data_IF_174754010123
#
_entry.id   IF_174754010123
#
_cell.length_a   1.000
_cell.length_b   1.000
_cell.length_c   1.000
_cell.angle_alpha   90.00
_cell.angle_beta   90.00
_cell.angle_gamma   90.00
#
_symmetry.space_group_name_H-M   'P 1'
#
loop_
_entity.id
_entity.type
_entity.pdbx_description
1 polymer ?
#
# COMPACT_ATOMS: atom_id res chain seq x y z
N UNK A 1 28.08 14.52 -10.61
CA UNK A 1 27.86 13.84 -11.62
C UNK A 1 27.65 15.45 -12.42
N UNK A 2 27.93 15.50 -13.89
CA UNK A 2 28.25 16.65 -14.88
C UNK A 2 26.49 16.70 -15.17
N UNK A 3 26.29 18.12 -16.02
CA UNK A 3 25.10 18.36 -16.23
C UNK A 3 24.84 17.64 -17.65
N UNK A 4 25.27 16.44 -18.62
CA UNK A 4 24.90 15.61 -19.27
C UNK A 4 24.15 14.19 -18.60
N UNK A 5 25.04 13.87 -18.02
CA UNK A 5 24.75 12.73 -16.87
C UNK A 5 23.57 13.26 -16.21
N UNK A 6 23.47 14.23 -15.51
CA UNK A 6 22.25 14.82 -14.53
C UNK A 6 21.24 14.38 -15.47
N UNK A 7 21.13 15.34 -16.51
CA UNK A 7 20.12 15.48 -17.29
C UNK A 7 19.54 14.12 -18.20
N UNK A 8 20.18 13.15 -18.01
CA UNK A 8 19.88 11.72 -18.95
C UNK A 8 19.29 10.78 -17.37
N UNK A 9 19.95 10.84 -16.73
CA UNK A 9 19.55 10.20 -15.26
C UNK A 9 18.13 10.76 -14.90
N UNK A 10 17.54 12.60 -14.41
CA UNK A 10 16.92 12.96 -13.70
C UNK A 10 15.56 12.23 -14.95
N UNK A 11 15.60 12.93 -16.67
CA UNK A 11 14.78 12.42 -17.49
C UNK A 11 13.93 10.73 -17.01
N UNK A 12 15.22 9.64 -16.98
CA UNK A 12 14.90 8.64 -16.85
C UNK A 12 13.79 8.06 -15.74
N UNK A 13 14.46 8.84 -14.85
CA UNK A 13 13.93 8.44 -13.22
C UNK A 13 12.52 9.10 -12.93
N UNK A 14 12.51 10.43 -13.47
CA UNK A 14 10.85 11.16 -13.51
C UNK A 14 9.82 10.40 -14.69
N UNK A 15 10.75 10.69 -15.74
CA UNK A 15 9.36 10.42 -17.08
C UNK A 15 10.00 8.83 -17.45
N UNK A 16 11.04 8.24 -17.29
CA UNK A 16 11.01 6.94 -18.01
C UNK A 16 11.34 6.75 -19.59
N UNK A 17 12.18 7.95 -19.56
CA UNK A 17 12.41 8.46 -21.33
C UNK A 17 13.85 9.22 -21.12
N UNK A 18 14.57 9.05 -22.56
CA UNK A 18 15.71 9.89 -22.61
C UNK A 18 14.75 11.80 -22.83
N UNK A 19 15.73 12.25 -22.73
CA UNK A 19 15.77 14.09 -23.13
C UNK A 19 15.92 13.43 -25.04
N UNK A 20 15.10 14.62 -25.90
CA UNK A 20 15.10 14.57 -26.69
C UNK A 20 16.52 15.25 -27.19
N UNK A 21 17.13 15.15 -28.52
CA UNK A 21 18.47 16.66 -29.04
C UNK A 21 18.02 17.22 -28.54
N UNK A 22 17.07 18.33 -28.94
CA UNK A 22 16.79 19.47 -28.76
C UNK A 22 16.98 19.67 -27.80
N UNK A 23 15.97 19.44 -26.44
CA UNK A 23 16.08 19.22 -24.92
C UNK A 23 17.51 19.16 -24.42
N UNK A 24 18.43 17.99 -24.73
CA UNK A 24 19.57 18.13 -24.37
C UNK A 24 20.37 19.06 -24.76
N UNK A 25 20.40 19.69 -25.75
CA UNK A 25 21.33 21.26 -26.11
C UNK A 25 20.61 22.34 -25.55
N UNK A 26 19.46 22.44 -25.36
CA UNK A 26 19.07 23.76 -24.23
C UNK A 26 19.59 23.87 -23.04
N UNK A 27 19.14 22.77 -22.55
CA UNK A 27 19.64 22.47 -21.02
C UNK A 27 21.39 22.36 -20.93
N UNK A 28 22.23 21.92 -21.58
CA UNK A 28 23.61 21.85 -21.92
C UNK A 28 24.24 23.14 -22.29
N UNK A 29 23.66 24.72 -23.21
CA UNK A 29 23.90 25.52 -23.20
C UNK A 29 23.23 26.39 -22.09
N UNK A 30 22.25 26.32 -21.24
CA UNK A 30 21.95 27.34 -20.44
C UNK A 30 23.23 27.33 -19.36
N UNK A 31 23.34 28.56 -18.76
CA UNK A 31 24.03 28.78 -17.78
C UNK A 31 23.42 29.36 -16.62
N UNK A 32 22.05 28.74 -16.47
CA UNK A 32 21.41 29.64 -15.05
C UNK A 32 22.52 28.58 -14.00
N UNK A 33 22.61 28.67 -12.98
CA UNK A 33 22.60 28.29 -11.59
C UNK A 33 21.36 27.47 -11.64
N UNK A 34 20.40 27.80 -11.62
CA UNK A 34 18.92 27.16 -11.37
C UNK A 34 18.39 25.87 -11.78
N UNK A 35 19.31 25.87 -13.16
CA UNK A 35 18.91 25.12 -14.50
C UNK A 35 18.80 23.97 -13.89
N UNK A 36 19.24 22.79 -12.87
CA UNK A 36 18.76 22.21 -12.51
C UNK A 36 17.78 21.53 -11.66
N UNK A 37 17.12 22.84 -10.95
CA UNK A 37 15.52 23.28 -10.05
C UNK A 37 14.98 22.62 -11.14
N UNK A 38 14.90 23.79 -11.87
CA UNK A 38 14.08 24.48 -13.13
C UNK A 38 13.57 22.91 -13.91
N UNK A 39 14.74 22.28 -14.26
CA UNK A 39 14.27 21.00 -14.89
C UNK A 39 13.64 19.79 -14.27
N UNK A 40 13.96 19.56 -12.70
CA UNK A 40 12.87 18.62 -12.04
C UNK A 40 11.76 19.21 -12.16
N UNK A 41 11.32 20.40 -11.62
CA UNK A 41 10.11 20.97 -11.57
C UNK A 41 9.27 20.72 -13.01
N UNK A 42 9.56 21.35 -14.06
CA UNK A 42 9.49 20.93 -15.41
C UNK A 42 8.84 19.47 -15.60
N UNK A 43 10.07 18.91 -14.93
CA UNK A 43 9.42 17.54 -15.75
C UNK A 43 8.37 16.52 -14.45
N UNK A 44 8.42 17.10 -13.44
CA UNK A 44 7.58 17.08 -12.32
C UNK A 44 6.06 17.01 -12.30
N UNK A 45 5.88 17.97 -12.91
CA UNK A 45 4.60 18.67 -14.17
C UNK A 45 4.14 18.28 -15.10
N UNK A 46 5.02 17.42 -15.40
CA UNK A 46 4.82 16.94 -17.41
C UNK A 46 4.15 15.76 -17.25
N UNK A 47 2.87 15.23 -18.16
CA UNK A 47 2.32 14.28 -18.23
C UNK A 47 3.03 12.88 -18.48
N UNK A 48 4.25 12.92 -18.38
CA UNK A 48 5.11 12.12 -18.68
C UNK A 48 5.70 11.42 -17.28
N UNK A 49 5.98 12.69 -16.31
CA UNK A 49 6.08 12.16 -14.77
C UNK A 49 4.82 11.28 -14.30
N UNK A 50 3.66 11.85 -14.71
CA UNK A 50 2.61 10.84 -14.24
C UNK A 50 2.18 9.48 -14.63
N UNK A 51 2.69 9.27 -16.29
CA UNK A 51 2.78 7.98 -16.75
C UNK A 51 3.88 7.05 -16.00
N UNK A 52 4.83 7.43 -15.84
CA UNK A 52 6.10 6.89 -15.22
C UNK A 52 5.35 6.46 -13.99
N UNK A 53 5.22 7.56 -13.01
CA UNK A 53 5.11 7.34 -11.60
C UNK A 53 3.87 6.42 -11.58
N UNK A 54 2.45 6.63 -11.92
CA UNK A 54 1.24 5.69 -11.71
C UNK A 54 1.62 4.17 -12.49
N UNK A 55 2.78 3.78 -13.31
CA UNK A 55 3.01 2.42 -13.75
C UNK A 55 4.52 2.01 -13.13
N UNK A 56 4.99 2.55 -12.33
CA UNK A 56 5.56 2.23 -10.72
C UNK A 56 4.64 1.15 -10.25
N UNK A 57 3.99 2.42 -9.64
CA UNK A 57 3.02 1.92 -8.13
C UNK A 57 2.01 1.50 -8.87
N UNK A 58 1.41 0.85 -10.25
CA UNK A 58 1.04 -0.54 -11.05
C UNK A 58 1.98 -1.87 -10.52
N UNK A 59 2.74 -1.48 -11.10
CA UNK A 59 3.71 -2.65 -10.54
C UNK A 59 4.13 -2.85 -9.51
N UNK A 60 4.44 -2.38 -8.62
CA UNK A 60 4.73 -2.43 -7.31
C UNK A 60 3.16 -3.23 -6.35
N UNK A 61 1.76 -2.49 -6.90
CA UNK A 61 0.63 -2.83 -5.95
C UNK A 61 0.12 -4.29 -6.68
N UNK A 62 0.65 -4.25 -7.91
CA UNK A 62 -1.11 -5.68 -8.25
C UNK A 62 0.29 -6.50 -9.20
N UNK A 63 1.44 -5.74 -9.01
CA UNK A 63 2.78 -6.89 -9.53
C UNK A 63 2.29 -8.44 -11.10
N UNK A 64 1.74 -6.85 -12.20
CA UNK A 64 1.40 -7.43 -12.87
C UNK A 64 -0.13 -8.51 -13.54
N UNK A 65 -0.86 -8.66 -11.98
CA UNK A 65 -1.52 -9.56 -11.94
C UNK A 65 -2.93 -9.16 -13.01
N UNK A 66 -3.64 -10.05 -13.55
CA UNK A 66 -4.56 -9.98 -14.57
C UNK A 66 -5.95 -9.45 -14.10
N UNK A 67 -6.77 -8.98 -14.97
CA UNK A 67 -7.85 -8.60 -14.76
C UNK A 67 -8.90 -9.48 -13.93
N UNK A 68 -9.74 -9.75 -12.99
CA UNK A 68 -10.60 -9.97 -12.46
C UNK A 68 -11.77 -9.50 -12.18
N UNK A 69 -12.03 -8.80 -11.27
CA UNK A 69 -12.88 -7.79 -10.71
C UNK A 69 -13.13 -6.51 -11.55
N UNK A 70 -11.88 -6.08 -11.36
CA UNK A 70 -11.44 -4.77 -11.42
C UNK A 70 -10.84 -4.61 -12.98
N UNK A 71 -10.99 -3.66 -14.22
CA UNK A 71 -10.25 -3.62 -15.34
C UNK A 71 -9.12 -2.77 -15.09
N UNK A 72 -8.01 -3.50 -15.74
CA UNK A 72 -6.88 -2.62 -15.18
C UNK A 72 -6.62 -1.09 -15.78
N UNK A 73 -7.67 -0.84 -17.17
CA UNK A 73 -7.74 0.71 -17.56
C UNK A 73 -8.09 1.38 -16.38
N UNK A 74 -9.41 0.99 -15.99
CA UNK A 74 -9.63 1.87 -14.69
C UNK A 74 -8.55 2.10 -13.39
N UNK A 75 -7.92 0.76 -12.80
CA UNK A 75 -7.09 0.98 -12.23
C UNK A 75 -5.65 2.19 -12.35
N UNK A 76 -5.56 2.19 -13.95
CA UNK A 76 -3.87 2.99 -14.43
C UNK A 76 -4.44 3.98 -14.29
N UNK A 77 -6.27 4.57 -14.87
CA UNK A 77 -6.69 5.45 -15.16
C UNK A 77 -6.72 6.73 -13.37
N UNK A 78 -6.96 5.70 -12.48
CA UNK A 78 -7.16 6.00 -10.87
C UNK A 78 -5.71 6.74 -10.50
N UNK A 79 -4.93 5.86 -10.94
CA UNK A 79 -3.44 6.10 -10.51
C UNK A 79 -2.79 7.24 -11.42
N UNK A 80 -2.92 7.29 -12.53
CA UNK A 80 -2.63 8.67 -12.84
C UNK A 80 -3.41 10.06 -12.99
N UNK A 81 -5.06 9.76 -12.63
CA UNK A 81 -5.69 10.77 -11.97
C UNK A 81 -5.17 11.42 -10.51
N UNK A 82 -4.78 9.89 -9.55
CA UNK A 82 -4.28 10.23 -8.05
C UNK A 82 -2.87 11.18 -8.41
N UNK A 83 -1.83 10.66 -9.21
CA UNK A 83 -0.33 11.42 -9.91
C UNK A 83 -0.47 13.10 -10.06
N UNK A 84 -1.39 12.97 -10.81
CA UNK A 84 -2.08 14.34 -11.81
C UNK A 84 -2.08 15.19 -10.51
N UNK A 85 -3.02 15.07 -9.97
CA UNK A 85 -4.09 15.86 -8.77
C UNK A 85 -2.69 15.72 -7.81
N UNK A 86 -1.62 15.39 -7.63
CA UNK A 86 -0.73 14.97 -6.67
C UNK A 86 -1.38 14.49 -4.97
N UNK A 87 -2.35 13.93 -5.37
CA UNK A 87 -2.87 13.15 -4.46
C UNK A 87 -1.84 12.71 -2.79
N UNK A 88 -1.75 12.88 -1.92
CA UNK A 88 -0.62 12.18 -0.57
C UNK A 88 -0.86 10.91 -0.49
N UNK A 89 0.21 10.73 -0.77
CA UNK A 89 0.23 9.18 -0.58
C UNK A 89 -0.66 8.26 0.28
N UNK A 90 -0.61 8.74 2.00
CA UNK A 90 -1.60 8.13 2.55
C UNK A 90 -3.10 8.25 2.80
N UNK A 91 -3.26 9.37 1.74
CA UNK A 91 -4.77 8.79 0.83
C UNK A 91 -4.91 8.03 0.12
N UNK A 92 -3.77 8.14 -1.04
CA UNK A 92 -3.78 6.74 -2.14
C UNK A 92 -3.83 5.44 -1.09
N UNK A 93 -3.35 5.54 -0.31
CA UNK A 93 -3.36 4.06 0.65
C UNK A 93 -4.43 4.11 1.25
N UNK A 94 -4.92 4.61 2.42
CA UNK A 94 -5.85 4.90 2.49
C UNK A 94 -7.33 4.15 1.91
N UNK A 95 -7.40 4.80 0.54
CA UNK A 95 -8.36 4.28 -0.59
C UNK A 95 -8.32 3.30 -1.11
N UNK A 96 -6.91 2.53 -1.27
CA UNK A 96 -6.59 1.45 -1.33
C UNK A 96 -7.32 0.04 -0.44
N UNK A 97 -6.31 0.45 0.74
CA UNK A 97 -6.79 -0.17 1.77
C UNK A 97 -8.23 -0.68 2.14
N UNK A 98 -8.54 0.58 1.80
CA UNK A 98 -10.40 0.95 2.53
C UNK A 98 -11.51 0.94 2.10
N UNK A 99 -11.03 1.03 0.55
CA UNK A 99 -12.55 1.02 -0.55
C UNK A 99 -12.94 -0.53 -0.50
N UNK A 100 -13.82 -0.20 -0.44
CA UNK A 100 -14.95 -1.96 -0.99
C UNK A 100 -15.51 -1.88 -2.48
N UNK A 101 -15.10 -1.21 -3.34
CA UNK A 101 -15.56 -1.26 -4.95
C UNK A 101 -17.29 -0.89 -4.76
N UNK A 102 -18.46 -0.68 -3.77
CA UNK A 102 -19.56 -0.16 -4.05
C UNK A 102 -19.71 1.12 -4.62
N UNK A 103 -18.76 2.20 -4.08
CA UNK A 103 -18.49 3.64 -4.52
C UNK A 103 -18.20 3.40 -5.63
N UNK A 104 -18.56 3.79 -6.96
CA UNK A 104 -18.22 4.34 -8.38
C UNK A 104 -16.76 4.79 -8.72
N UNK A 105 -16.43 6.00 -7.60
CA UNK A 105 -15.68 6.65 -7.42
C UNK A 105 -14.36 5.83 -6.79
N UNK A 106 -14.60 4.97 -5.98
CA UNK A 106 -13.92 4.41 -5.48
C UNK A 106 -13.89 2.72 -5.79
N UNK A 107 -14.39 2.40 -7.17
CA UNK A 107 -13.84 1.31 -7.48
C UNK A 107 -13.18 0.77 -7.88
N UNK A 108 -12.32 1.69 -8.61
CA UNK A 108 -10.83 1.05 -9.00
C UNK A 108 -9.58 1.00 -7.67
N UNK A 109 -9.58 1.48 -6.41
CA UNK A 109 -8.70 0.98 -5.61
C UNK A 109 -9.12 -0.07 -4.87
N UNK A 110 -10.50 -0.41 -4.69
CA UNK A 110 -10.76 -1.21 -4.71
C UNK A 110 -10.50 -3.09 -5.60
N UNK A 111 -9.32 -2.86 -6.95
CA UNK A 111 -8.69 -3.87 -7.16
C UNK A 111 -7.56 -4.73 -6.46
N UNK A 112 -7.01 -3.81 -5.63
CA UNK A 112 -5.88 -4.58 -4.01
C UNK A 112 -6.33 -5.67 -4.03
N UNK A 113 -7.84 -5.70 -3.26
CA UNK A 113 -8.07 -7.03 -2.71
C UNK A 113 -9.01 -7.69 -3.34
N UNK A 114 -9.95 -7.06 -4.30
CA UNK A 114 -10.76 -7.91 -5.24
C UNK A 114 -10.09 -8.58 -5.81
N UNK A 115 -9.11 -8.41 -7.08
CA UNK A 115 -8.74 -9.44 -7.63
C UNK A 115 -7.99 -10.32 -7.09
N UNK A 116 -7.56 -10.76 -5.93
CA UNK A 116 -7.09 -11.57 -4.63
C UNK A 116 -7.77 -12.83 -4.24
N UNK A 117 -9.76 -12.22 -4.66
CA UNK A 117 -10.73 -12.61 -4.22
C UNK A 117 -10.61 -12.26 -2.49
N UNK A 118 -9.82 -11.50 -2.11
CA UNK A 118 -9.72 -11.44 -0.62
C UNK A 118 -9.21 -12.51 0.33
N UNK A 119 -8.39 -13.95 -0.29
CA UNK A 119 -8.33 -15.09 0.16
C UNK A 119 -7.54 -14.09 1.50
N UNK A 120 -7.38 -14.38 2.74
CA UNK A 120 -7.16 -13.94 3.89
C UNK A 120 -5.67 -13.74 4.31
N UNK A 121 -5.12 -15.26 3.85
CA UNK A 121 -3.41 -15.25 3.84
C UNK A 121 -2.94 -14.25 2.62
N UNK A 122 -3.13 -14.66 1.24
CA UNK A 122 -2.76 -13.68 0.38
C UNK A 122 -2.34 -12.17 0.64
N UNK A 123 -4.24 -11.93 1.45
CA UNK A 123 -4.11 -10.63 1.35
C UNK A 123 -3.42 -9.57 2.70
N UNK A 124 -3.35 -10.78 3.23
CA UNK A 124 -2.30 -10.29 4.66
C UNK A 124 -0.55 -10.23 4.39
N UNK A 125 -0.61 -10.95 3.56
CA UNK A 125 0.93 -11.11 2.70
C UNK A 125 1.18 -10.12 1.90
N UNK A 126 0.31 -9.64 1.32
CA UNK A 126 0.69 -8.62 0.08
C UNK A 126 0.37 -7.22 1.24
N UNK A 127 -0.59 -7.44 2.02
CA UNK A 127 -0.93 -6.00 2.88
C UNK A 127 0.87 -5.54 3.68
N UNK A 128 1.22 -6.34 4.10
CA UNK A 128 2.93 -6.86 4.72
C UNK A 128 4.15 -6.23 3.65
N UNK A 129 3.28 -6.43 3.04
CA UNK A 129 5.09 -6.58 2.02
C UNK A 129 4.85 -5.12 1.34
N UNK A 130 3.54 -4.87 0.54
CA UNK A 130 3.35 -3.50 0.17
C UNK A 130 3.03 -2.23 0.99
N UNK A 131 2.37 -2.49 2.01
CA UNK A 131 2.41 -1.15 2.66
C UNK A 131 3.46 -1.11 4.06
N UNK A 132 3.98 -2.15 4.55
CA UNK A 132 5.00 -2.08 5.56
C UNK A 132 6.24 -2.82 5.37
N UNK A 133 6.44 -3.25 4.32
CA UNK A 133 8.08 -3.58 3.56
C UNK A 133 8.49 -4.58 4.81
N UNK A 134 7.58 -5.82 4.75
CA UNK A 134 8.08 -7.17 5.58
C UNK A 134 7.00 -8.46 4.99
N UNK A 135 7.30 -9.25 4.66
CA UNK A 135 7.00 -11.05 4.19
C UNK A 135 7.47 -12.20 5.36
N UNK A 136 6.30 -11.38 5.36
CA UNK A 136 5.63 -12.56 6.78
C UNK A 136 5.00 -14.05 6.37
N UNK A 137 5.40 -14.46 5.29
CA UNK A 137 4.98 -15.73 4.40
C UNK A 137 4.90 -16.81 5.72
N UNK A 138 6.42 -16.67 5.84
CA UNK A 138 6.72 -17.89 7.12
C UNK A 138 6.47 -18.01 8.54
N UNK A 139 5.69 -16.19 9.30
CA UNK A 139 4.94 -16.31 9.96
C UNK A 139 3.28 -16.41 10.36
N UNK A 140 3.26 -17.10 8.79
CA UNK A 140 1.48 -17.81 9.19
C UNK A 140 1.51 -19.46 10.04
N UNK A 141 2.95 -20.23 9.73
CA UNK A 141 3.03 -21.41 10.28
C UNK A 141 3.28 -21.09 11.84
N UNK A 142 4.17 -20.30 11.95
CA UNK A 142 5.53 -20.31 13.06
C UNK A 142 6.09 -19.23 13.18
N UNK A 143 6.83 -18.65 13.86
CA UNK A 143 7.87 -17.29 14.32
C UNK A 143 8.80 -17.52 13.10
N UNK A 144 9.11 -16.84 12.44
CA UNK A 144 10.19 -16.69 11.66
C UNK A 144 11.57 -17.82 12.10
N UNK A 145 12.08 -18.32 11.23
CA UNK A 145 13.32 -19.13 11.90
C UNK A 145 14.92 -18.92 12.04
N UNK A 146 14.54 -17.26 11.25
CA UNK A 146 15.89 -16.30 10.64
C UNK A 146 16.26 -15.10 10.81
N UNK A 147 14.50 -14.46 11.30
CA UNK A 147 13.94 -13.46 11.71
C UNK A 147 13.58 -12.93 13.13
N UNK A 148 14.03 -12.78 14.00
CA UNK A 148 13.54 -12.70 15.40
C UNK A 148 12.26 -11.81 15.97
N UNK A 149 12.36 -10.61 14.73
CA UNK A 149 10.98 -10.16 14.86
C UNK A 149 10.00 -10.38 13.81
N UNK A 150 10.22 -11.26 13.21
CA UNK A 150 8.57 -11.57 12.13
C UNK A 150 7.77 -12.90 12.86
N UNK A 151 7.05 -12.29 13.91
CA UNK A 151 6.48 -13.22 14.84
C UNK A 151 5.21 -13.55 14.40
N UNK A 152 4.77 -14.56 14.25
CA UNK A 152 3.23 -15.26 14.27
C UNK A 152 2.22 -14.37 14.73
N UNK A 153 2.07 -13.82 15.74
CA UNK A 153 1.43 -12.95 16.57
C UNK A 153 1.06 -11.90 15.62
N UNK A 154 2.42 -11.03 14.96
CA UNK A 154 2.47 -10.03 14.04
C UNK A 154 1.46 -10.35 12.51
N UNK A 155 1.74 -11.34 12.07
CA UNK A 155 1.07 -11.80 11.19
C UNK A 155 -0.10 -12.17 11.25
N UNK A 156 -0.72 -12.80 12.80
CA UNK A 156 -2.20 -12.72 12.74
C UNK A 156 -3.03 -11.37 13.04
N UNK A 157 -2.23 -10.67 13.47
CA UNK A 157 -2.65 -9.48 13.95
C UNK A 157 -2.84 -8.46 12.68
N UNK A 158 -2.15 -8.56 11.65
CA UNK A 158 -2.38 -7.89 10.39
C UNK A 158 -3.54 -9.16 10.06
N UNK A 159 -3.71 -10.24 9.69
CA UNK A 159 -4.60 -10.93 9.01
C UNK A 159 -5.71 -10.83 10.16
N UNK A 160 -6.22 -10.13 10.89
CA UNK A 160 -7.28 -9.88 12.03
C UNK A 160 -8.08 -8.53 11.27
N UNK A 161 -7.31 -7.86 10.38
CA UNK A 161 -7.92 -6.77 9.81
C UNK A 161 -9.03 -6.95 8.82
N UNK A 162 -8.09 -8.45 7.89
CA UNK A 162 -8.54 -8.54 6.64
C UNK A 162 -9.55 -10.04 6.39
N UNK A 163 -9.97 -10.63 7.92
CA UNK A 163 -10.59 -12.13 7.75
C UNK A 163 -11.86 -11.95 7.91
N UNK A 164 -12.48 -10.84 7.78
CA UNK A 164 -13.72 -10.99 8.24
C UNK A 164 -14.43 -10.61 6.91
N UNK A 165 -13.37 -9.64 5.53
CA UNK A 165 -14.02 -9.35 4.49
C UNK A 165 -14.21 -10.21 3.33
N UNK A 166 -14.77 -10.10 2.35
CA UNK A 166 -15.25 -11.50 1.58
C UNK A 166 -15.60 -10.71 0.27
N UNK A 167 -15.64 -11.62 -0.90
CA UNK A 167 -15.84 -11.26 -1.83
C UNK A 167 -17.78 -11.00 -2.18
N UNK A 168 -18.27 -10.23 -2.60
CA UNK A 168 -19.76 -10.29 -2.51
C UNK A 168 -20.37 -10.04 -4.01
N UNK A 169 -20.84 -10.97 -4.62
CA UNK A 169 -21.44 -11.02 -5.85
C UNK A 169 -22.28 -11.75 -6.24
N UNK A 170 -23.88 -11.60 -5.62
CA UNK A 170 -24.73 -12.97 -5.33
C UNK A 170 -25.73 -12.83 -7.09
N UNK A 171 -25.14 -11.53 -7.83
CA UNK A 171 -25.42 -11.61 -9.72
C UNK A 171 -24.17 -11.67 -10.13
N UNK A 172 -23.89 -12.50 -10.72
CA UNK A 172 -22.40 -12.44 -12.24
C UNK A 172 -22.59 -11.33 -12.68
N UNK A 173 -23.91 -10.78 -12.98
CA UNK A 173 -24.14 -9.76 -14.05
C UNK A 173 -23.73 -8.37 -13.43
N UNK A 174 -23.30 -8.05 -11.80
CA UNK A 174 -23.62 -6.96 -11.06
C UNK A 174 -21.76 -7.49 -11.20
N UNK A 175 -21.36 -6.06 -10.38
CA UNK A 175 -19.78 -6.28 -10.32
C UNK A 175 -19.87 -7.03 -8.96
N UNK A 176 -18.56 -7.24 -8.33
CA UNK A 176 -18.41 -7.64 -7.69
C UNK A 176 -17.97 -6.88 -6.40
N UNK A 177 -18.50 -6.50 -5.38
CA UNK A 177 -18.08 -5.66 -4.02
C UNK A 177 -17.34 -6.48 -2.73
N UNK A 178 -16.69 -5.80 -2.15
CA UNK A 178 -15.83 -6.61 -0.69
C UNK A 178 -17.54 -6.22 0.62
N UNK A 179 -17.72 -7.27 1.23
CA UNK A 179 -18.56 -7.11 2.04
C UNK A 179 -17.99 -7.72 3.31
N UNK A 180 -17.87 -7.43 4.58
CA UNK A 180 -17.47 -7.79 5.99
C UNK A 180 -18.30 -8.28 6.92
N UNK A 181 -17.89 -9.56 7.89
CA UNK A 181 -18.56 -9.56 8.58
C UNK A 181 -18.24 -8.78 10.25
N UNK A 182 -19.28 -8.91 10.90
CA UNK A 182 -19.23 -8.57 12.38
C UNK A 182 -18.42 -9.02 13.27
N UNK A 183 -18.72 -10.01 12.96
CA UNK A 183 -17.95 -10.90 13.79
C UNK A 183 -17.01 -11.97 12.97
N UNK A 184 -16.24 -12.52 14.60
CA UNK A 184 -15.43 -13.69 14.18
C UNK A 184 -13.71 -13.09 14.69
N UNK A 185 -13.59 -13.83 15.76
CA UNK A 185 -12.25 -13.76 16.20
C UNK A 185 -11.21 -14.76 15.37
N UNK A 186 -10.20 -14.22 15.71
CA UNK A 186 -9.13 -14.96 15.17
C UNK A 186 -7.84 -15.33 16.04
N UNK A 187 -7.85 -17.00 15.88
CA UNK A 187 -6.88 -17.91 16.31
C UNK A 187 -6.25 -18.44 15.86
N UNK A 188 -4.87 -18.77 15.81
CA UNK A 188 -4.08 -19.39 16.03
C UNK A 188 -3.31 -20.15 16.11
N UNK A 189 -2.36 -21.07 15.52
CA UNK A 189 -1.11 -22.89 16.81
C UNK A 189 0.02 -22.36 15.87
N UNK A 190 0.97 -22.18 16.47
CA UNK A 190 2.13 -22.80 16.44
C UNK A 190 2.16 -24.38 15.97
N UNK A 191 2.68 -24.83 14.31
CA UNK A 191 3.30 -25.54 13.95
C UNK A 191 4.00 -26.52 14.72
N UNK A 192 5.15 -25.76 15.39
CA UNK A 192 6.22 -26.17 16.03
C UNK A 192 6.14 -26.29 17.37
N UNK A 193 5.91 -25.49 18.43
CA UNK A 193 5.62 -25.41 19.68
C UNK A 193 3.98 -25.77 20.53
N UNK A 194 2.85 -26.03 19.47
CA UNK A 194 1.79 -26.20 19.87
C UNK A 194 1.13 -25.18 20.47
N UNK A 195 1.84 -23.66 20.70
CA UNK A 195 1.18 -22.47 21.30
C UNK A 195 -0.28 -22.41 20.38
N UNK A 196 -1.42 -21.83 21.03
CA UNK A 196 -2.45 -21.55 20.90
C UNK A 196 -2.81 -19.95 21.09
N UNK A 197 -3.05 -19.11 20.09
CA UNK A 197 -3.46 -17.99 20.43
C UNK A 197 -4.85 -17.03 19.94
N UNK A 198 -4.97 -16.13 20.61
CA UNK A 198 -6.17 -15.37 20.08
C UNK A 198 -5.58 -14.05 19.87
N UNK A 199 -5.62 -13.23 18.50
CA UNK A 199 -5.52 -12.10 18.51
C UNK A 199 -6.96 -11.43 17.93
N UNK A 200 -6.96 -9.98 18.55
CA UNK A 200 -7.25 -8.53 17.15
C UNK A 200 -6.69 -7.92 16.45
N UNK A 201 -7.37 -7.34 15.50
CA UNK A 201 -6.20 -6.36 14.65
C UNK A 201 -5.40 -5.42 15.21
N UNK A 202 -4.00 -5.75 15.36
CA UNK A 202 -2.82 -4.75 15.46
C UNK A 202 -2.09 -4.67 14.39
N UNK A 203 -1.42 -3.17 14.02
CA UNK A 203 -0.17 -2.85 13.68
C UNK A 203 1.18 -3.38 13.43
N UNK A 204 1.78 -3.72 12.59
CA UNK A 204 3.52 -4.15 13.29
C UNK A 204 4.05 -3.56 14.34
N UNK A 205 4.39 -4.26 15.65
CA UNK A 205 4.99 -2.70 16.38
C UNK A 205 4.17 -2.42 17.31
N UNK A 206 2.94 -2.51 17.66
CA UNK A 206 1.76 -1.99 18.00
C UNK A 206 0.88 -2.60 18.76
N UNK A 207 0.34 -2.01 19.71
CA UNK A 207 -0.67 -2.90 20.78
C UNK A 207 -1.73 -2.97 20.00
N UNK A 208 -2.46 -4.42 20.22
CA UNK A 208 -4.11 -4.58 19.90
C UNK A 208 -5.13 -3.42 20.06
N UNK A 209 -6.00 -3.48 18.99
CA UNK A 209 -7.05 -2.64 18.52
C UNK A 209 -8.42 -3.23 19.78
N UNK A 210 -8.32 -1.48 20.23
CA UNK A 210 -9.99 -2.23 20.85
C UNK A 210 -11.41 -1.95 19.94
N UNK A 211 -11.88 -3.15 20.08
CA UNK A 211 -13.12 -2.97 19.29
C UNK A 211 -14.08 -2.51 20.21
N UNK A 212 -15.09 -2.11 19.87
CA UNK A 212 -16.59 -2.16 20.36
C UNK A 212 -17.71 -3.33 20.32
N UNK A 213 -17.90 -3.54 21.62
CA UNK A 213 -19.01 -4.44 22.35
C UNK A 213 -20.36 -3.79 21.51
N UNK A 214 -21.16 -4.61 20.51
CA UNK A 214 -22.29 -4.60 20.42
C UNK A 214 -23.44 -5.43 21.14
N UNK A 215 -24.94 -5.30 21.56
CA UNK A 215 -25.22 -6.18 21.91
C UNK A 215 -25.81 -7.71 20.38
N UNK A 216 -26.44 -8.74 21.01
CA UNK A 216 -25.98 -9.61 20.13
C UNK A 216 -27.62 -9.03 18.47
N UNK A 217 -27.14 -9.00 17.56
CA UNK A 217 -27.55 -8.58 16.37
C UNK A 217 -27.97 -6.68 16.21
N UNK A 218 -27.19 -6.16 17.10
CA UNK A 218 -26.89 -4.56 16.74
C UNK A 218 -25.75 -4.65 15.96
N UNK A 219 -25.08 -5.27 15.70
CA UNK A 219 -23.43 -5.56 15.21
C UNK A 219 -23.39 -4.78 13.88
N UNK A 220 -24.68 -5.05 12.86
CA UNK A 220 -24.78 -4.19 11.57
C UNK A 220 -25.48 -3.16 11.43
N UNK A 221 -25.21 -2.14 10.50
CA UNK A 221 -25.85 -1.37 9.83
C UNK A 221 -26.81 -1.90 8.84
N UNK A 222 -26.71 -2.68 8.10
CA UNK A 222 -27.41 -3.45 7.22
C UNK A 222 -26.94 -4.72 7.45
N UNK A 223 -27.91 -5.73 7.81
CA UNK A 223 -27.84 -7.16 8.08
C UNK A 223 -27.61 -7.71 6.56
N UNK A 224 -27.30 -8.61 6.40
CA UNK A 224 -27.73 -9.89 5.58
C UNK A 224 -29.05 -10.54 5.85
N UNK A 225 -30.12 -10.59 4.72
CA UNK A 225 -31.01 -10.99 5.10
C UNK A 225 -31.08 -12.42 4.39
N UNK A 226 -31.41 -13.50 4.79
CA UNK A 226 -31.11 -15.26 4.56
C UNK A 226 -31.98 -15.71 3.27
N UNK A 227 -33.51 -14.41 3.15
CA UNK A 227 -34.53 -14.97 2.01
C UNK A 227 -34.00 -13.54 1.18
N UNK A 228 -33.38 -13.08 1.18
CA UNK A 228 -32.61 -12.07 0.14
C UNK A 228 -31.19 -11.97 -0.52
N UNK A 229 -30.97 -13.12 -0.64
CA UNK A 229 -29.26 -13.14 -0.99
C UNK A 229 -28.29 -11.99 -1.73
N UNK A 230 -29.36 -10.46 -2.21
CA UNK A 230 -28.87 -9.48 -2.86
C UNK A 230 -28.37 -8.28 -2.18
N UNK A 231 -28.54 -8.66 -0.67
CA UNK A 231 -28.83 -7.55 0.65
C UNK A 231 -26.83 -7.65 0.36
N UNK A 232 -25.96 -6.67 0.60
CA UNK A 232 -24.49 -6.61 1.21
C UNK A 232 -24.65 -6.33 2.74
N UNK A 233 -24.23 -6.65 3.51
CA UNK A 233 -24.09 -6.74 5.16
C UNK A 233 -22.87 -5.79 5.25
N UNK A 234 -23.42 -4.97 5.75
CA UNK A 234 -22.61 -3.64 6.26
C UNK A 234 -22.14 -3.56 7.87
N UNK A 235 -20.82 -4.15 8.58
CA UNK A 235 -21.05 -3.85 9.91
C UNK A 235 -21.02 -2.10 10.03
N UNK A 236 -21.46 -2.49 11.35
CA UNK A 236 -21.30 -0.71 12.37
C UNK A 236 -20.02 -0.30 12.58
N UNK A 237 -18.48 -1.51 12.54
CA UNK A 237 -17.69 -1.34 13.13
C UNK A 237 -16.89 -2.28 11.68
N UNK A 238 -15.76 -1.60 11.20
CA UNK A 238 -15.43 -2.46 9.85
C UNK A 238 -13.38 -2.11 9.70
N UNK A 239 -12.99 -4.16 10.42
CA UNK A 239 -11.82 -4.07 10.93
C UNK A 239 -10.96 -3.50 9.45
N UNK A 240 -11.52 -3.56 8.60
CA UNK A 240 -10.63 -3.12 7.24
C UNK A 240 -10.74 -1.61 6.97
N UNK A 241 -11.55 -1.15 7.49
CA UNK A 241 -11.60 0.41 7.80
C UNK A 241 -10.38 1.27 8.66
N UNK A 242 -10.58 0.08 9.83
CA UNK A 242 -9.53 0.38 10.55
C UNK A 242 -7.93 0.33 10.16
N UNK A 243 -7.44 -0.53 9.75
CA UNK A 243 -5.99 -1.33 8.72
C UNK A 243 -6.11 0.60 8.31
N UNK A 244 -7.18 0.62 7.15
CA UNK A 244 -7.11 1.97 5.67
C UNK A 244 -6.53 3.20 6.83
N UNK A 245 -7.25 3.46 8.23
CA UNK A 245 -7.19 4.68 8.86
C UNK A 245 -5.77 4.59 9.79
N UNK A 246 -5.58 3.29 10.07
CA UNK A 246 -4.67 3.42 11.39
C UNK A 246 -3.01 3.27 10.49
N UNK A 247 -2.67 2.92 9.64
CA UNK A 247 -1.34 2.33 8.49
C UNK A 247 -1.24 3.94 8.06
N UNK A 248 -2.21 4.86 7.94
CA UNK A 248 -1.87 5.92 6.79
C UNK A 248 -1.91 7.05 7.53
N UNK A 249 -2.29 7.21 8.90
CA UNK A 249 -2.36 8.56 9.89
C UNK A 249 -1.22 8.72 10.51
N UNK A 250 -0.07 8.34 9.61
CA UNK A 250 1.04 9.04 10.04
C UNK A 250 1.99 8.43 11.27
N UNK A 251 1.62 7.47 11.70
CA UNK A 251 1.93 7.60 13.32
C UNK A 251 2.39 5.92 13.03
N UNK A 252 2.70 5.51 12.42
CA UNK A 252 3.19 3.59 11.96
C UNK A 252 4.26 4.29 11.61
N UNK A 253 5.18 3.69 12.09
CA UNK A 253 6.94 3.79 11.37
C UNK A 253 7.13 2.31 10.41
N UNK A 254 6.40 1.62 10.36
CA UNK A 254 6.96 0.26 9.36
C UNK A 254 6.26 0.91 8.04
N UNK A 255 4.69 1.38 8.13
CA UNK A 255 4.68 2.42 6.92
C UNK A 255 5.29 3.30 6.37
N UNK A 256 5.61 4.33 6.85
CA UNK A 256 6.63 5.40 6.68
C UNK A 256 7.58 5.30 6.10
N UNK A 257 8.30 3.97 6.95
CA UNK A 257 9.67 3.89 6.33
C UNK A 257 9.82 3.12 4.78
N UNK A 258 8.85 1.93 5.00
CA UNK A 258 8.54 1.15 3.82
C UNK A 258 7.88 2.73 2.25
N UNK A 259 7.29 3.19 2.65
CA UNK A 259 6.74 4.11 1.70
C UNK A 259 8.25 5.15 0.95
N UNK A 260 8.86 5.38 2.21
CA UNK A 260 10.49 6.04 1.72
C UNK A 260 11.51 5.58 1.33
N UNK A 261 12.00 3.83 1.84
CA UNK A 261 12.44 3.00 1.49
C UNK A 261 12.63 3.10 -0.14
N UNK A 262 10.79 2.55 -0.80
CA UNK A 262 10.33 2.64 -2.19
C UNK A 262 10.86 4.00 -2.86
N UNK A 263 10.24 4.83 -2.58
CA UNK A 263 10.59 6.02 -3.13
C UNK A 263 11.91 6.35 -3.65
N UNK A 264 12.77 6.19 -2.22
CA UNK A 264 14.56 6.22 -2.52
C UNK A 264 14.84 5.04 -3.88
N UNK A 265 14.18 3.74 -3.27
CA UNK A 265 15.09 3.18 -4.53
C UNK A 265 14.53 3.07 -5.97
N UNK A 266 13.07 3.77 -5.79
CA UNK A 266 13.36 4.27 -7.35
C UNK A 266 13.57 5.50 -7.95
N UNK A 267 13.95 6.23 -6.81
CA UNK A 267 14.99 7.26 -7.57
C UNK A 267 16.68 6.55 -7.39
N UNK A 268 16.88 5.63 -6.37
CA UNK A 268 18.63 6.01 -6.78
C UNK A 268 18.98 4.27 -6.94
N UNK A 269 18.06 3.45 -7.69
CA UNK A 269 17.83 2.09 -7.87
C UNK A 269 18.36 1.28 -7.06
N UNK A 270 18.36 1.62 -5.82
CA UNK A 270 18.20 0.60 -4.78
C UNK A 270 17.78 1.52 -3.35
N UNK A 271 17.40 0.48 -2.53
CA UNK A 271 16.76 1.26 -0.96
C UNK A 271 17.41 0.86 0.04
N UNK A 272 17.66 1.46 0.83
CA UNK A 272 18.12 1.58 2.16
C UNK A 272 18.30 0.44 2.79
N UNK A 273 17.23 0.14 2.98
CA UNK A 273 16.82 -1.65 2.72
C UNK A 273 16.69 -2.20 1.66
N UNK A 274 17.16 -3.36 1.76
CA UNK A 274 17.21 -4.29 0.48
C UNK A 274 17.30 -5.34 0.41
N UNK A 275 16.43 -6.86 0.19
CA UNK A 275 14.79 -6.03 -0.50
C UNK A 275 13.99 -4.74 0.08
N UNK A 276 13.77 -4.61 -0.74
CA UNK A 276 12.24 -3.73 0.04
C UNK A 276 11.18 -4.34 0.64
N UNK A 277 10.61 -5.27 0.84
CA UNK A 277 10.41 -5.93 1.80
C UNK A 277 10.82 -6.79 2.74
N UNK A 278 11.81 -6.08 3.19
CA UNK A 278 12.39 -7.06 4.15
C UNK A 278 12.88 -6.63 5.17
N UNK A 279 11.78 -5.47 5.32
CA UNK A 279 12.42 -4.35 6.66
C UNK A 279 12.62 -5.51 8.24
N UNK A 280 13.51 -5.79 8.72
CA UNK A 280 13.63 -6.58 9.85
C UNK A 280 15.02 -6.16 10.59
N UNK A 281 15.32 -6.70 12.21
CA UNK A 281 16.14 -6.41 12.89
C UNK A 281 17.78 -6.89 12.00
N UNK A 282 17.28 -7.80 11.75
CA UNK A 282 18.49 -8.44 11.09
C UNK A 282 19.17 -8.35 9.44
N UNK A 283 17.87 -7.20 9.17
CA UNK A 283 18.50 -6.31 7.56
C UNK A 283 18.26 -4.73 7.75
N UNK A 284 19.13 -4.67 8.77
CA UNK A 284 18.94 -2.91 8.98
C UNK A 284 18.91 -2.24 7.81
N UNK A 285 18.48 -0.74 7.89
CA UNK A 285 18.93 0.11 6.80
C UNK A 285 20.44 0.47 6.60
N UNK A 286 20.87 0.48 5.69
CA UNK A 286 22.39 0.82 4.74
C UNK A 286 22.77 2.17 5.43
N UNK A 287 22.09 3.23 6.12
CA UNK A 287 22.02 4.22 6.69
C UNK A 287 20.93 4.28 7.65
N UNK A 288 20.56 3.79 8.89
CA UNK A 288 19.61 4.04 9.65
C UNK A 288 19.20 5.75 9.85
N UNK A 289 19.82 6.74 10.36
CA UNK A 289 19.82 7.96 10.50
C UNK A 289 19.21 8.42 8.89
N UNK A 290 19.52 8.09 7.90
CA UNK A 290 19.26 8.60 6.93
C UNK A 290 17.51 7.81 6.43
N UNK A 291 17.15 6.83 6.86
CA UNK A 291 16.00 6.24 6.69
C UNK A 291 15.10 6.86 7.42
N UNK A 292 15.40 7.38 8.68
CA UNK A 292 14.64 7.81 9.72
C UNK A 292 13.98 9.08 9.80
N UNK A 293 15.40 9.71 8.96
CA UNK A 293 15.05 11.64 8.20
C UNK A 293 14.27 11.57 7.21
N UNK A 294 14.03 10.69 6.19
CA UNK A 294 13.24 10.37 5.11
C UNK A 294 11.88 10.06 5.39
N UNK A 295 11.52 9.24 6.40
CA UNK A 295 10.35 8.97 6.88
C UNK A 295 9.83 9.59 7.59
N UNK A 296 10.56 10.96 8.17
CA UNK A 296 10.12 11.96 9.13
C UNK A 296 9.94 13.29 8.15
N UNK A 297 10.47 13.54 7.42
CA UNK A 297 10.33 14.18 6.46
C UNK A 297 9.23 14.36 5.58
N UNK A 298 8.85 12.90 5.51
CA UNK A 298 7.97 12.20 4.17
C UNK A 298 6.35 12.37 5.15
N UNK A 299 6.68 12.54 6.49
CA UNK A 299 5.51 12.76 7.03
C UNK A 299 5.15 14.06 7.03
N UNK A 300 6.04 15.14 7.75
CA UNK A 300 6.27 16.13 7.44
C UNK A 300 5.55 17.39 6.19
N UNK A 301 5.91 16.38 5.42
CA UNK A 301 5.74 17.14 3.92
C UNK A 301 3.94 16.53 3.60
N UNK A 302 3.66 15.39 4.86
CA UNK A 302 1.87 15.56 4.65
C UNK A 302 1.95 13.91 3.17
N UNK A 303 3.50 13.64 3.49
CA UNK A 303 2.73 12.58 2.10
C UNK A 303 3.27 12.89 0.84
N UNK A 304 3.33 13.55 0.20
CA UNK A 304 3.42 14.72 -0.91
C UNK A 304 4.61 14.07 -1.74
N UNK A 305 4.11 13.26 -2.86
CA UNK A 305 5.32 12.35 -3.37
C UNK A 305 6.11 13.48 -4.46
N UNK A 306 5.48 14.67 -4.48
CA UNK A 306 6.71 15.10 -5.59
C UNK A 306 7.59 16.33 -5.17
N UNK A 307 7.01 16.84 -3.28
CA UNK A 307 7.55 17.12 -2.99
C UNK A 307 9.31 16.67 -2.45
N UNK A 308 8.58 15.44 -2.08
CA UNK A 308 9.60 14.38 -1.29
C UNK A 308 10.84 14.30 -2.68
#
# INVERSE_FOLDING_TARGET
AGDAEFLRRIYLDLTGMIPSSAEARAFLADQSPDKRTKLVDRLLGSPAYVRHIAAAFDLMLMERRGDKHVKSPEWKQYLQTSFAANKPYNQLAAEILGADGADPKLRAPAKFFLDRDVEPNLATREVGRMFFGVDLECAQCHDHPNIDDYLQADYYGLYAFVSRTYVFQPDKKKPAVLAEKAEGDVKFKSVFTGFEGITRPRLLGASEIDEPSFKKGEDYQVKADPKKKNIRPIPKYSRRAQLAKRATDGRSPAFNRNIANRLWAHMMGRGLVHPADLHSAGNPPSNPQLMQALADEFVAMKFDVKAF
#
